data_IF_285233747226
#
_entry.id   IF_285233747226
#
_cell.length_a   1.000
_cell.length_b   1.000
_cell.length_c   1.000
_cell.angle_alpha   90.00
_cell.angle_beta   90.00
_cell.angle_gamma   90.00
#
_symmetry.space_group_name_H-M   'P 1'
#
loop_
_entity.id
_entity.type
_entity.pdbx_description
1 polymer ?
#
# COMPACT_ATOMS: atom_id res chain seq x y z
N UNK A 1 -83.37 -2.53 23.42
CA UNK A 1 -82.73 -3.03 21.74
C UNK A 1 -82.13 -1.60 21.38
N UNK A 2 -80.63 -1.60 21.78
CA UNK A 2 -80.13 -0.91 21.05
C UNK A 2 -79.08 -1.23 20.60
N UNK A 3 -78.48 -0.98 19.53
CA UNK A 3 -77.27 -1.47 18.17
C UNK A 3 -76.06 -0.80 18.78
N UNK A 4 -74.91 -1.20 18.90
CA UNK A 4 -73.54 -0.27 19.02
C UNK A 4 -72.89 0.16 17.92
N UNK A 5 -72.02 1.48 17.58
CA UNK A 5 -72.16 2.08 16.82
C UNK A 5 -70.57 1.34 16.44
N UNK A 6 -70.22 1.74 15.20
CA UNK A 6 -69.18 1.09 14.41
C UNK A 6 -68.12 2.14 14.93
N UNK A 7 -66.78 2.11 15.13
CA UNK A 7 -65.79 2.93 15.69
C UNK A 7 -64.83 2.47 13.89
N UNK A 8 -64.97 3.10 12.79
CA UNK A 8 -63.53 3.32 12.02
C UNK A 8 -62.11 3.43 12.51
N UNK A 9 -61.15 2.89 12.50
CA UNK A 9 -60.12 2.87 12.63
C UNK A 9 -59.46 3.41 11.31
N UNK A 10 -58.46 4.87 11.49
CA UNK A 10 -58.07 5.22 10.48
C UNK A 10 -56.54 4.33 10.54
N UNK A 11 -56.18 4.26 9.96
CA UNK A 11 -54.43 3.61 9.02
C UNK A 11 -53.95 4.76 8.95
N UNK A 12 -53.33 5.40 10.20
CA UNK A 12 -52.02 6.05 9.88
C UNK A 12 -50.56 5.69 8.35
N UNK A 13 -50.72 5.76 7.39
CA UNK A 13 -49.99 5.55 7.02
C UNK A 13 -48.51 6.51 6.74
N UNK A 14 -47.87 5.88 7.17
CA UNK A 14 -46.11 6.34 7.54
C UNK A 14 -45.58 6.39 6.33
N UNK A 15 -45.02 7.50 6.09
CA UNK A 15 -44.11 7.71 4.62
C UNK A 15 -43.15 6.80 4.63
N UNK A 16 -42.76 5.83 3.88
CA UNK A 16 -41.41 4.96 3.90
C UNK A 16 -40.37 5.71 3.53
N UNK A 17 -39.91 6.08 4.07
CA UNK A 17 -38.16 6.41 4.10
C UNK A 17 -37.43 6.03 3.19
N UNK A 18 -37.43 5.98 1.91
CA UNK A 18 -36.59 5.39 1.07
C UNK A 18 -35.27 5.52 1.37
N UNK A 19 -34.71 4.78 2.15
CA UNK A 19 -32.86 4.89 2.39
C UNK A 19 -32.34 3.96 0.83
N UNK A 20 -31.97 5.34 -0.11
CA UNK A 20 -31.11 4.57 -0.75
C UNK A 20 -29.86 4.49 -0.27
N UNK A 21 -29.26 3.61 -0.22
CA UNK A 21 -27.67 3.43 0.23
C UNK A 21 -26.88 3.35 -0.85
N UNK A 22 -26.19 4.66 -0.41
CA UNK A 22 -24.57 4.92 -1.31
C UNK A 22 -24.00 4.10 -1.38
N UNK A 23 -24.24 3.37 -3.04
CA UNK A 23 -23.23 2.94 -3.43
C UNK A 23 -22.26 3.20 -3.16
N UNK A 24 -20.89 2.44 -2.26
CA UNK A 24 -19.94 2.57 -2.25
C UNK A 24 -19.03 2.48 -3.29
N UNK A 25 -18.48 3.34 -3.82
CA UNK A 25 -17.64 2.84 -5.49
C UNK A 25 -16.98 1.45 -5.04
N UNK A 26 -17.00 1.01 -5.91
CA UNK A 26 -16.55 -0.57 -5.99
C UNK A 26 -15.12 -0.20 -6.34
N UNK A 27 -14.08 -0.56 -5.67
CA UNK A 27 -12.91 -0.33 -6.06
C UNK A 27 -12.17 -0.77 -7.71
N UNK A 28 -12.42 -0.11 -8.32
CA UNK A 28 -12.35 -0.50 -10.18
C UNK A 28 -10.83 -1.15 -10.35
N UNK A 29 -11.19 -2.33 -10.68
CA UNK A 29 -9.71 -3.01 -10.61
C UNK A 29 -8.47 -2.10 -11.96
N UNK A 30 -7.58 -2.10 -11.44
CA UNK A 30 -6.79 -1.47 -12.31
C UNK A 30 -5.20 -2.11 -12.67
N UNK A 31 -4.90 -1.58 -13.66
CA UNK A 31 -3.36 -2.26 -14.68
C UNK A 31 -2.47 -1.32 -14.59
N UNK A 32 -1.27 -1.26 -14.10
CA UNK A 32 -0.05 -0.62 -13.85
C UNK A 32 1.39 -0.96 -14.05
N UNK A 33 1.81 0.26 -14.32
CA UNK A 33 2.93 0.32 -14.90
C UNK A 33 3.86 0.48 -13.23
N UNK A 34 4.58 -0.19 -13.28
CA UNK A 34 5.81 -0.09 -11.81
C UNK A 34 6.94 1.02 -11.84
N UNK A 35 7.08 1.92 -11.10
CA UNK A 35 7.92 3.06 -11.08
C UNK A 35 9.22 2.98 -9.93
N UNK A 36 8.83 1.77 -9.15
CA UNK A 36 9.64 1.55 -7.82
C UNK A 36 9.32 0.30 -7.06
N UNK A 37 9.99 -0.11 -6.23
CA UNK A 37 9.61 -1.28 -5.33
C UNK A 37 8.26 -0.79 -4.67
N UNK A 38 7.84 0.16 -4.27
CA UNK A 38 6.30 0.64 -3.41
C UNK A 38 5.46 1.47 -4.69
N UNK A 39 5.69 2.37 -5.94
CA UNK A 39 5.12 2.92 -6.60
C UNK A 39 4.55 2.23 -7.83
N UNK A 40 3.41 2.39 -7.76
CA UNK A 40 2.90 2.55 -9.12
C UNK A 40 2.07 3.30 -10.08
N UNK A 41 1.90 3.49 -11.44
CA UNK A 41 1.48 4.22 -12.16
C UNK A 41 -0.04 3.51 -12.63
N UNK A 42 -1.29 3.64 -12.55
CA UNK A 42 -2.35 3.56 -13.54
C UNK A 42 -2.17 3.48 -15.04
N UNK A 43 -2.25 2.64 -15.91
CA UNK A 43 -1.84 2.91 -16.97
C UNK A 43 -2.83 3.83 -17.83
N UNK A 44 -4.28 4.14 -17.24
CA UNK A 44 -5.07 4.71 -17.98
C UNK A 44 -5.30 5.67 -17.11
N UNK A 45 -5.35 6.45 -16.08
CA UNK A 45 -5.74 7.67 -15.44
C UNK A 45 -4.53 8.24 -15.52
N UNK A 46 -3.35 7.31 -15.40
CA UNK A 46 -1.64 8.25 -15.02
C UNK A 46 -1.17 8.66 -13.42
N UNK A 47 -2.90 7.69 -12.73
CA UNK A 47 -2.63 8.45 -11.16
C UNK A 47 -1.44 7.06 -10.41
N UNK A 48 -1.01 8.01 -9.37
CA UNK A 48 0.36 7.52 -8.80
C UNK A 48 0.03 6.90 -7.74
N UNK A 49 -0.03 5.81 -7.24
CA UNK A 49 -0.16 5.05 -6.32
C UNK A 49 0.91 4.52 -5.84
N UNK A 50 1.10 4.54 -4.35
CA UNK A 50 1.87 4.20 -3.66
C UNK A 50 1.25 2.90 -2.36
N UNK A 51 2.13 1.93 -2.24
CA UNK A 51 1.52 0.88 -0.87
C UNK A 51 1.81 1.68 0.48
N UNK A 52 0.86 1.36 0.93
CA UNK A 52 0.56 2.18 2.17
C UNK A 52 1.39 0.77 3.49
N UNK A 53 2.36 1.77 4.28
CA UNK A 53 3.20 1.23 5.26
C UNK A 53 3.92 0.51 5.17
N UNK A 54 5.02 0.65 4.00
CA UNK A 54 5.86 -0.20 3.80
C UNK A 54 6.77 0.98 2.91
N UNK A 55 8.05 0.58 3.19
CA UNK A 55 9.30 0.93 2.26
C UNK A 55 10.02 0.09 1.68
N UNK A 56 10.58 0.15 0.82
CA UNK A 56 11.56 -0.33 -0.19
C UNK A 56 13.25 -0.04 -0.10
N UNK A 57 14.28 -0.73 -0.46
CA UNK A 57 14.98 -0.12 -1.25
C UNK A 57 14.96 0.91 -2.24
N UNK A 58 15.49 2.24 -2.54
CA UNK A 58 15.44 2.62 -3.64
C UNK A 58 15.95 2.34 -4.55
N UNK A 59 15.46 2.19 -6.12
CA UNK A 59 16.29 1.39 -7.39
C UNK A 59 17.94 0.62 -7.60
N UNK A 60 18.83 2.25 -7.18
CA UNK A 60 20.26 1.65 -7.00
C UNK A 60 20.49 1.57 -5.92
N UNK A 61 19.60 1.56 -4.64
CA UNK A 61 19.95 1.27 -3.45
C UNK A 61 20.80 -0.31 -3.44
N UNK A 62 21.81 -0.69 -2.72
CA UNK A 62 22.46 -2.33 -2.58
C UNK A 62 22.19 -2.38 -1.28
N UNK A 63 22.12 -3.13 -1.00
CA UNK A 63 22.46 -4.18 0.32
C UNK A 63 23.50 -5.49 0.55
N UNK A 64 24.03 -5.48 1.40
CA UNK A 64 25.40 -6.86 1.33
C UNK A 64 25.15 -7.77 2.07
N UNK A 65 25.18 -9.03 0.87
CA UNK A 65 25.44 -10.25 1.89
C UNK A 65 26.54 -10.87 2.29
N UNK A 66 27.46 -10.67 3.47
CA UNK A 66 28.76 -10.58 3.76
C UNK A 66 29.10 -9.61 2.89
N UNK A 67 30.25 -10.39 2.28
CA UNK A 67 30.94 -9.01 1.27
C UNK A 67 30.47 -8.50 0.06
N UNK A 68 29.35 -9.23 -0.47
CA UNK A 68 28.60 -9.52 -1.97
C UNK A 68 27.52 -8.64 -2.18
N UNK A 69 27.70 -7.51 -2.49
CA UNK A 69 27.05 -6.58 -2.97
C UNK A 69 25.76 -6.75 -3.96
N UNK A 70 24.60 -6.53 -3.53
CA UNK A 70 22.89 -6.93 -4.16
C UNK A 70 22.50 -6.05 -4.10
N UNK A 71 21.75 -5.86 -5.31
CA UNK A 71 20.72 -4.79 -5.92
C UNK A 71 18.95 -4.72 -5.27
N UNK A 72 19.22 -4.28 -3.69
CA UNK A 72 18.18 -4.36 -3.22
C UNK A 72 16.68 -3.72 -4.00
N UNK A 73 16.79 -2.71 -4.59
CA UNK A 73 16.14 -1.85 -4.96
C UNK A 73 15.65 -2.33 -6.20
N UNK A 74 16.79 -2.94 -7.05
CA UNK A 74 16.21 -3.50 -7.88
C UNK A 74 15.55 -5.06 -8.20
N UNK A 75 15.64 -5.18 -6.86
CA UNK A 75 14.63 -6.80 -7.01
C UNK A 75 13.55 -6.28 -5.71
N UNK A 76 13.28 -5.64 -5.25
CA UNK A 76 11.99 -5.33 -4.28
C UNK A 76 10.95 -4.69 -5.91
N UNK A 77 11.50 -3.82 -7.24
CA UNK A 77 10.82 -3.49 -8.28
C UNK A 77 10.85 -4.31 -8.99
N UNK A 78 11.50 -5.73 -9.04
CA UNK A 78 11.01 -7.12 -10.20
C UNK A 78 10.34 -7.81 -9.37
N UNK A 79 10.15 -7.93 -8.13
CA UNK A 79 9.37 -8.53 -7.02
C UNK A 79 7.61 -7.50 -7.49
N UNK A 80 7.49 -6.52 -7.45
CA UNK A 80 6.55 -5.67 -7.36
C UNK A 80 5.85 -6.08 -9.44
N UNK A 81 6.84 -5.87 -10.09
CA UNK A 81 6.70 -6.04 -11.52
C UNK A 81 5.96 -7.52 -11.69
N UNK A 82 6.61 -8.32 -11.19
CA UNK A 82 5.93 -10.19 -11.36
C UNK A 82 5.05 -10.26 -10.64
N UNK A 83 4.86 -9.32 -9.57
CA UNK A 83 3.35 -9.55 -9.16
C UNK A 83 1.83 -8.82 -9.35
N UNK A 84 2.51 -7.84 -10.25
CA UNK A 84 1.47 -7.13 -11.14
C UNK A 84 1.21 -7.22 -12.39
N UNK A 85 2.55 -7.76 -13.12
CA UNK A 85 2.45 -7.70 -14.66
C UNK A 85 1.17 -9.33 -15.05
N UNK A 86 0.54 -8.32 -16.14
CA UNK A 86 -0.52 -9.25 -16.80
C UNK A 86 -1.75 -9.58 -15.35
N UNK A 87 -1.60 -8.78 -14.45
CA UNK A 87 -3.15 -8.73 -13.67
C UNK A 87 -3.62 -7.56 -13.18
N UNK A 88 -5.19 -7.42 -12.98
CA UNK A 88 -6.02 -6.73 -12.39
C UNK A 88 -5.63 -7.05 -10.42
N UNK A 89 -4.95 -5.22 -10.44
CA UNK A 89 -5.03 -4.73 -9.43
C UNK A 89 -6.55 -4.63 -8.36
N UNK A 90 -7.08 -4.97 -6.90
CA UNK A 90 -7.63 -4.47 -6.72
C UNK A 90 -7.19 -3.88 -5.45
N UNK A 91 -7.23 -2.19 -5.30
CA UNK A 91 -6.71 -1.33 -4.70
C UNK A 91 -7.91 -0.80 -4.21
N UNK A 92 -7.53 -0.62 -2.28
CA UNK A 92 -8.34 0.30 -1.56
C UNK A 92 -7.67 1.60 -1.06
N UNK A 93 -8.35 2.83 -1.39
CA UNK A 93 -7.27 3.92 -0.68
C UNK A 93 -7.41 4.25 0.84
N UNK A 94 -6.41 4.52 1.58
CA UNK A 94 -5.93 4.51 2.37
C UNK A 94 -6.23 6.04 2.81
N UNK A 95 -5.25 6.76 2.49
CA UNK A 95 -5.26 8.52 1.73
C UNK A 95 -4.83 8.90 1.28
N UNK A 96 -4.72 10.05 0.61
CA UNK A 96 -4.22 11.00 -0.76
C UNK A 96 -2.57 11.88 0.62
N UNK A 97 -1.66 11.61 -0.34
CA UNK A 97 -0.54 12.29 0.02
C UNK A 97 0.61 12.61 -1.12
N UNK A 98 0.30 13.98 -1.11
CA UNK A 98 0.77 15.05 -1.84
C UNK A 98 -0.20 14.29 -3.01
N UNK A 99 0.76 14.31 -4.17
CA UNK A 99 -0.13 14.02 -5.53
C UNK A 99 -0.14 12.37 -5.67
N UNK A 100 0.20 11.48 -4.40
CA UNK A 100 0.04 10.15 -4.77
C UNK A 100 -0.78 9.61 -3.78
N UNK A 101 -1.94 8.61 -4.18
CA UNK A 101 -2.59 7.67 -3.73
C UNK A 101 -2.24 6.78 -3.09
N UNK A 102 -2.24 6.59 -1.33
CA UNK A 102 -1.28 5.43 -0.66
C UNK A 102 -2.64 4.55 -0.28
N UNK A 103 -2.77 3.17 -0.81
CA UNK A 103 -3.06 2.33 -1.19
C UNK A 103 -3.14 0.78 -0.65
N UNK A 104 -3.85 0.14 0.07
CA UNK A 104 -4.21 -1.46 -0.05
C UNK A 104 -4.17 -2.04 -0.98
N UNK A 105 -3.37 -2.94 -1.53
CA UNK A 105 -3.59 -4.00 -3.00
C UNK A 105 -3.51 -5.43 -3.11
N UNK A 106 -4.24 -5.77 -3.94
CA UNK A 106 -4.47 -7.74 -4.13
C UNK A 106 -4.19 -7.91 -5.46
N UNK A 107 -3.98 -8.82 -5.67
CA UNK A 107 -4.13 -9.76 -7.09
C UNK A 107 -4.97 -11.13 -7.03
N UNK A 108 -4.88 -11.74 -7.68
CA UNK A 108 -5.32 -13.05 -7.84
C UNK A 108 -4.18 -13.40 -6.93
N UNK A 109 -2.98 -13.65 -7.08
CA UNK A 109 -2.02 -14.35 -6.08
C UNK A 109 -1.53 -13.84 -5.04
N UNK A 110 -2.11 -12.34 -4.68
CA UNK A 110 -1.30 -11.77 -3.65
C UNK A 110 -2.68 -11.23 -2.57
N UNK A 111 -3.10 -11.44 -1.37
CA UNK A 111 -4.19 -11.00 -1.06
C UNK A 111 -4.15 -9.53 -0.47
N UNK A 112 -2.63 -9.47 -0.09
CA UNK A 112 -1.94 -8.07 0.59
C UNK A 112 -0.72 -7.83 -0.38
N UNK A 113 -0.36 -7.18 -1.45
CA UNK A 113 1.08 -6.85 -2.01
C UNK A 113 1.81 -6.09 -0.67
N UNK A 114 1.54 -5.46 -0.22
CA UNK A 114 2.65 -5.00 1.09
C UNK A 114 3.10 -6.08 1.82
N UNK A 115 2.11 -6.41 2.61
CA UNK A 115 1.97 -7.80 3.73
C UNK A 115 2.58 -8.83 2.94
N UNK A 116 2.56 -9.48 2.08
CA UNK A 116 3.93 -10.09 1.11
C UNK A 116 5.11 -9.92 0.77
N UNK A 117 5.76 -8.51 0.81
CA UNK A 117 6.42 -8.09 0.44
C UNK A 117 7.18 -7.88 1.77
N UNK A 118 7.09 -7.92 2.76
CA UNK A 118 6.94 -7.89 4.16
C UNK A 118 7.89 -9.11 4.72
N UNK A 119 6.79 -10.01 4.10
CA UNK A 119 6.85 -11.24 4.50
C UNK A 119 8.05 -12.05 3.80
N UNK A 120 8.43 -11.51 2.37
CA UNK A 120 9.58 -11.96 1.42
C UNK A 120 10.82 -11.20 1.94
N UNK A 121 10.58 -10.26 3.00
CA UNK A 121 11.98 -9.57 2.90
C UNK A 121 12.59 -8.32 1.59
N UNK A 122 10.99 -8.26 1.04
CA UNK A 122 11.99 -7.05 -0.21
C UNK A 122 11.33 -5.78 0.32
N UNK A 123 10.55 -5.52 1.69
CA UNK A 123 10.57 -4.51 2.05
C UNK A 123 10.25 -4.19 3.51
N UNK A 124 10.60 -3.29 3.62
CA UNK A 124 10.47 -2.80 5.83
C UNK A 124 9.47 -2.06 5.81
N UNK A 125 8.30 -2.39 7.42
CA UNK A 125 7.38 -1.47 7.54
C UNK A 125 7.77 0.15 7.41
N UNK A 126 7.40 0.95 7.12
CA UNK A 126 7.56 2.23 6.87
C UNK A 126 7.29 2.65 8.55
N UNK A 127 8.31 4.04 8.80
CA UNK A 127 7.70 4.75 9.76
C UNK A 127 6.18 5.67 9.99
N UNK A 128 5.35 5.05 10.82
CA UNK A 128 4.08 5.45 10.65
C UNK A 128 4.11 6.46 11.22
N UNK A 129 3.39 8.14 11.22
CA UNK A 129 3.00 8.65 12.28
C UNK A 129 2.12 7.69 13.59
N UNK A 130 1.61 8.44 14.96
CA UNK A 130 0.88 7.56 15.81
C UNK A 130 -0.38 7.40 15.25
N UNK A 131 -1.05 8.93 14.92
CA UNK A 131 -2.29 8.52 14.49
C UNK A 131 -2.63 7.41 13.34
N UNK A 132 -1.61 7.46 12.50
CA UNK A 132 -1.71 6.48 11.26
C UNK A 132 -2.07 5.08 11.44
N UNK A 133 -3.01 4.89 10.26
CA UNK A 133 -3.52 3.71 10.48
C UNK A 133 -2.57 2.09 10.83
N UNK A 134 -2.54 1.62 11.81
CA UNK A 134 -1.48 0.42 11.94
C UNK A 134 -2.68 -1.00 11.89
N UNK A 135 -1.69 -1.66 10.70
CA UNK A 135 -2.11 -3.26 9.99
C UNK A 135 -1.37 -4.47 10.80
N UNK A 136 -1.87 -4.93 11.78
CA UNK A 136 -0.59 -5.80 12.75
C UNK A 136 -0.53 -6.86 11.82
N UNK A 137 -0.98 -7.53 10.45
CA UNK A 137 -0.65 -8.09 10.11
C UNK A 137 0.67 -8.01 8.86
N UNK A 138 1.34 -6.42 8.77
CA UNK A 138 2.49 -6.46 8.55
C UNK A 138 3.55 -6.15 9.29
N UNK A 139 3.49 -6.13 11.16
CA UNK A 139 4.56 -6.09 11.65
C UNK A 139 4.78 -7.72 11.95
N UNK A 140 3.64 -8.38 12.02
CA UNK A 140 3.87 -10.12 11.62
C UNK A 140 4.68 -10.53 10.81
N UNK A 141 4.25 -10.42 9.53
CA UNK A 141 5.00 -10.36 7.98
C UNK A 141 6.69 -10.06 8.11
N UNK A 142 7.15 -8.95 9.17
CA UNK A 142 8.21 -8.52 8.90
C UNK A 142 8.69 -9.35 9.84
N UNK A 143 7.87 -9.74 10.98
CA UNK A 143 8.88 -10.40 12.07
C UNK A 143 9.48 -12.12 11.73
N UNK A 144 8.34 -12.82 10.67
CA UNK A 144 8.46 -13.74 9.97
C UNK A 144 9.88 -13.73 9.52
N UNK A 145 9.89 -12.83 8.36
CA UNK A 145 10.84 -12.30 7.45
C UNK A 145 12.33 -12.33 7.99
N UNK A 146 12.06 -11.80 9.13
CA UNK A 146 13.66 -11.80 10.01
C UNK A 146 14.02 -12.66 10.76
N UNK A 147 13.02 -13.15 11.37
CA UNK A 147 13.28 -14.71 11.90
C UNK A 147 13.78 -15.46 10.56
N UNK A 148 13.42 -15.79 9.48
CA UNK A 148 13.68 -16.83 8.82
C UNK A 148 14.84 -15.96 7.65
N UNK A 149 15.57 -15.06 8.23
CA UNK A 149 16.79 -14.32 6.87
C UNK A 149 15.95 -14.21 5.82
N UNK A 150 14.73 -13.86 5.58
CA UNK A 150 14.56 -13.70 3.78
C UNK A 150 14.95 -12.01 3.78
N UNK A 151 15.44 -12.37 2.17
CA UNK A 151 15.68 -10.71 1.75
C UNK A 151 16.61 -9.88 2.22
N UNK A 152 16.42 -8.96 2.97
CA UNK A 152 16.86 -7.77 3.37
C UNK A 152 17.70 -8.53 4.52
N UNK A 153 16.71 -9.47 5.46
CA UNK A 153 17.04 -9.60 6.73
C UNK A 153 18.23 -10.46 6.80
N UNK A 154 18.58 -10.89 5.89
CA UNK A 154 19.83 -11.77 5.59
C UNK A 154 20.77 -11.06 5.65
N UNK A 155 20.98 -9.67 4.95
CA UNK A 155 21.98 -9.02 4.79
C UNK A 155 22.37 -7.93 5.31
N UNK A 156 23.20 -7.26 5.77
CA UNK A 156 23.78 -5.82 5.88
C UNK A 156 22.85 -4.54 4.71
N UNK A 157 22.22 -3.69 5.78
CA UNK A 157 21.41 -2.88 4.44
C UNK A 157 21.42 -1.44 5.27
N UNK A 158 21.19 -0.53 4.66
CA UNK A 158 20.57 0.99 5.21
C UNK A 158 18.96 0.84 5.60
N UNK A 159 18.58 1.32 6.17
CA UNK A 159 16.67 1.92 6.03
C UNK A 159 16.44 2.95 4.62
N UNK A 160 15.57 2.14 3.88
CA UNK A 160 15.35 3.27 2.60
C UNK A 160 15.46 4.56 3.07
N UNK A 161 14.60 5.14 4.18
CA UNK A 161 15.17 6.56 4.69
C UNK A 161 15.90 7.13 4.79
N UNK A 162 16.91 6.56 5.55
CA UNK A 162 18.37 6.69 5.95
C UNK A 162 18.96 7.18 4.67
N UNK A 163 19.43 5.98 3.51
CA UNK A 163 19.68 6.28 2.61
C UNK A 163 19.39 7.17 1.95
N UNK A 164 17.84 7.81 1.54
CA UNK A 164 17.17 8.54 0.84
C UNK A 164 17.99 10.56 1.15
N UNK A 165 17.78 10.15 2.36
CA UNK A 165 18.36 11.51 3.47
C UNK A 165 19.49 11.56 3.54
N UNK A 166 20.83 10.48 2.78
CA UNK A 166 22.27 10.85 3.42
C UNK A 166 22.00 11.26 1.67
N UNK A 167 21.73 10.51 0.54
CA UNK A 167 22.22 11.01 -0.76
C UNK A 167 21.60 12.21 -1.23
N UNK A 168 20.62 12.61 -0.30
CA UNK A 168 19.97 14.01 -0.76
C UNK A 168 20.99 14.94 -0.16
N UNK A 169 21.29 14.86 1.05
CA UNK A 169 22.94 15.79 1.48
C UNK A 169 23.59 15.90 0.48
N UNK A 170 24.14 14.38 0.31
CA UNK A 170 25.41 14.60 -0.44
C UNK A 170 24.81 14.97 -2.27
N UNK A 171 23.73 15.24 -2.76
CA UNK A 171 23.37 15.62 -4.20
C UNK A 171 23.43 17.02 -3.55
N UNK A 172 23.33 17.77 -2.67
CA UNK A 172 23.50 19.50 -2.22
C UNK A 172 24.88 19.69 -2.30
N UNK A 173 25.23 18.79 -1.45
CA UNK A 173 26.88 19.43 -1.17
C UNK A 173 27.66 19.34 -2.36
N UNK A 174 27.51 18.48 -3.82
CA UNK A 174 27.89 18.28 -4.86
C UNK A 174 27.30 19.20 -6.18
N UNK A 175 26.15 19.92 -5.24
CA UNK A 175 25.49 21.27 -6.44
C UNK A 175 26.19 22.33 -5.70
N UNK A 176 26.89 22.70 -4.43
CA UNK A 176 27.14 23.90 -4.10
C UNK A 176 28.48 23.56 -4.55
N UNK A 177 29.56 22.78 -4.57
CA UNK A 177 30.83 22.42 -4.68
C UNK A 177 30.77 23.13 -6.22
N UNK A 178 29.79 22.80 -7.68
CA UNK A 178 29.47 23.21 -8.95
C UNK A 178 29.49 24.61 -8.94
N UNK A 179 28.85 25.56 -8.17
CA UNK A 179 28.60 26.59 -8.39
C UNK A 179 29.57 27.53 -8.34
#
# INVERSE_FOLDING_TARGET
>A
MLLPGNAGAQSANAPSSIYTPKTQPQPQPLRVEVIDGTRFRDIETRTVYRLYGIEACAPDQTARLGRQPWPCGAMAVAWLVTATLNRWLACGSVRAEGDEQLVRCATAGHADLAADMLHDGVAVLAPLAPDDLKIPSYAAAQADARKAYRGLWSSTFEMPWDWRTRRDRQSALDNEVRR
#
